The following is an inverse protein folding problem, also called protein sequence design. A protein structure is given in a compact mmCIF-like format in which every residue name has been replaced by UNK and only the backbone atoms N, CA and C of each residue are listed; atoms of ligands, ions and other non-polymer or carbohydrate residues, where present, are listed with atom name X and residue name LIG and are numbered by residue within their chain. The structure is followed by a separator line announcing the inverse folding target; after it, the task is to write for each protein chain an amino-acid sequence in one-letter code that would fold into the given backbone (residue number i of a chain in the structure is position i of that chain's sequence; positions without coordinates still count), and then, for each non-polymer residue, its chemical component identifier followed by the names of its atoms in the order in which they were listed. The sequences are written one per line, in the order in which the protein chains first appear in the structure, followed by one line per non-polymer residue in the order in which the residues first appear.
data_IF_627571874152
#
_entry.id   IF_627571874152
#
_cell.length_a   1.000
_cell.length_b   1.000
_cell.length_c   1.000
_cell.angle_alpha   90.00
_cell.angle_beta   90.00
_cell.angle_gamma   90.00
#
_symmetry.space_group_name_H-M   'P 1'
#
loop_
_entity.id
_entity.type
_entity.pdbx_description
1 polymer ?
#
# COMPACT_ATOMS: atom_id res chain seq x y z
N UNK A 1 15.72 0.93 -18.66
CA UNK A 1 15.03 -0.03 -17.24
C UNK A 1 13.67 0.07 -18.08
N UNK A 2 13.11 -1.26 -18.24
CA UNK A 2 11.22 -1.27 -18.82
C UNK A 2 10.40 -1.25 -17.65
N UNK A 3 9.24 -0.59 -18.06
CA UNK A 3 7.73 -0.51 -17.56
C UNK A 3 8.10 -2.12 -16.55
N UNK A 4 8.05 -3.07 -17.18
CA UNK A 4 7.71 -4.27 -16.39
C UNK A 4 9.31 -4.69 -14.93
N UNK A 5 10.19 -4.15 -15.02
CA UNK A 5 11.03 -4.60 -14.45
C UNK A 5 11.05 -3.73 -13.52
N UNK A 6 10.88 -2.07 -13.67
CA UNK A 6 10.23 -0.95 -12.86
C UNK A 6 9.60 -1.53 -11.85
N UNK A 7 8.29 -2.22 -12.40
CA UNK A 7 7.24 -2.47 -11.35
C UNK A 7 7.63 -3.59 -10.54
N UNK A 8 8.65 -5.05 -11.03
CA UNK A 8 9.15 -5.59 -10.42
C UNK A 8 9.58 -5.41 -9.18
N UNK A 9 10.19 -4.50 -9.47
CA UNK A 9 11.47 -3.80 -8.18
C UNK A 9 10.43 -3.34 -7.29
N UNK A 10 9.93 -2.59 -7.68
CA UNK A 10 8.15 -2.00 -6.71
C UNK A 10 7.82 -3.11 -6.07
N UNK A 11 7.25 -4.23 -6.36
CA UNK A 11 6.58 -5.33 -6.01
C UNK A 11 7.28 -5.83 -4.96
N UNK A 12 8.67 -6.05 -5.37
CA UNK A 12 9.43 -6.56 -4.32
C UNK A 12 9.73 -6.03 -3.21
N UNK A 13 9.60 -4.45 -3.52
CA UNK A 13 10.20 -4.19 -2.15
C UNK A 13 8.95 -3.39 -1.47
N UNK A 14 7.46 -3.28 -2.03
CA UNK A 14 6.13 -3.73 -0.82
C UNK A 14 6.37 -5.06 -0.40
N UNK A 15 6.53 -6.32 -1.53
CA UNK A 15 6.84 -7.62 -0.26
C UNK A 15 7.37 -7.43 0.94
N UNK A 16 8.93 -6.92 1.11
CA UNK A 16 9.68 -6.79 1.61
C UNK A 16 9.11 -6.11 3.09
N UNK A 17 8.97 -5.20 2.40
CA UNK A 17 8.26 -4.18 3.83
C UNK A 17 6.58 -4.55 4.22
N UNK A 18 6.07 -5.56 3.72
CA UNK A 18 4.81 -6.19 4.00
C UNK A 18 5.02 -7.19 5.15
N UNK A 19 6.22 -8.05 4.26
CA UNK A 19 6.92 -9.39 5.61
C UNK A 19 7.44 -8.42 6.50
N UNK A 20 8.00 -7.98 6.71
CA UNK A 20 9.00 -6.94 7.80
C UNK A 20 7.52 -6.44 8.67
N UNK A 21 6.72 -5.97 8.24
CA UNK A 21 5.71 -5.48 9.13
C UNK A 21 5.15 -6.57 9.57
N UNK A 22 4.26 -7.23 8.87
CA UNK A 22 3.71 -8.63 9.77
C UNK A 22 4.94 -8.99 10.59
N UNK A 23 6.13 -9.59 10.69
CA UNK A 23 7.07 -9.99 11.53
C UNK A 23 7.06 -9.43 12.70
N UNK A 24 7.53 -7.81 12.81
CA UNK A 24 7.42 -6.81 13.73
C UNK A 24 6.36 -6.64 13.89
N UNK A 25 5.08 -6.75 13.58
CA UNK A 25 3.89 -6.93 14.79
C UNK A 25 3.27 -8.57 14.80
N UNK A 26 3.67 -9.50 14.37
CA UNK A 26 3.53 -10.91 15.11
C UNK A 26 4.77 -11.19 16.09
N UNK A 27 6.21 -10.35 16.32
CA UNK A 27 6.68 -10.87 17.15
C UNK A 27 7.65 -11.37 17.22
N UNK A 28 8.03 -11.70 15.51
CA UNK A 28 8.81 -12.66 14.86
C UNK A 28 9.97 -12.40 14.56
N UNK A 29 11.26 -13.09 14.32
CA UNK A 29 13.01 -12.72 14.07
C UNK A 29 12.48 -11.96 12.92
N UNK A 30 13.07 -11.08 12.70
CA UNK A 30 13.32 -9.66 11.75
C UNK A 30 14.87 -9.49 11.75
N UNK A 31 15.28 -9.10 10.83
CA UNK A 31 16.68 -8.32 9.99
C UNK A 31 16.50 -7.26 10.14
N UNK A 32 15.24 -6.71 10.09
CA UNK A 32 15.35 -5.08 10.34
C UNK A 32 14.62 -4.94 11.22
N UNK A 33 14.99 -3.38 12.19
CA UNK A 33 14.15 -3.38 13.54
C UNK A 33 13.12 -2.08 13.15
N UNK A 34 12.83 -1.32 11.70
CA UNK A 34 12.12 -0.90 11.59
C UNK A 34 11.94 -1.00 10.14
N UNK A 35 10.38 -0.61 9.02
CA UNK A 35 10.53 -0.76 8.01
C UNK A 35 11.06 0.21 6.80
N UNK A 36 11.25 1.14 7.23
CA UNK A 36 11.82 2.42 6.71
C UNK A 36 13.61 1.98 6.49
N UNK A 37 13.98 0.47 7.35
CA UNK A 37 15.70 0.23 6.85
C UNK A 37 15.34 -0.08 5.53
N UNK A 38 14.23 -0.46 5.15
CA UNK A 38 14.02 -0.94 3.60
C UNK A 38 13.85 -0.01 2.49
N UNK A 39 15.30 0.23 1.85
CA UNK A 39 15.17 0.62 0.85
C UNK A 39 14.15 0.79 -0.40
N UNK A 40 13.61 1.87 -0.63
CA UNK A 40 12.98 1.58 -2.13
C UNK A 40 13.76 1.57 -3.12
N UNK A 41 13.50 0.86 -4.63
CA UNK A 41 14.41 0.79 -5.49
C UNK A 41 14.89 2.06 -6.14
N UNK A 42 15.79 2.35 -6.58
CA UNK A 42 15.85 3.38 -7.73
C UNK A 42 15.83 3.06 -8.48
N UNK A 43 14.63 4.05 -9.26
CA UNK A 43 14.18 4.07 -10.49
C UNK A 43 14.51 5.08 -11.31
N UNK A 44 14.59 5.15 -12.36
CA UNK A 44 15.32 5.97 -13.88
C UNK A 44 14.21 7.16 -13.31
N UNK A 45 14.78 8.58 -13.18
CA UNK A 45 14.42 9.27 -13.36
C UNK A 45 13.49 10.17 -14.71
N UNK A 46 14.11 9.57 -15.85
CA UNK A 46 13.61 9.66 -17.03
C UNK A 46 11.92 9.05 -17.37
N UNK A 47 11.93 8.48 -16.38
CA UNK A 47 10.72 6.97 -16.88
C UNK A 47 9.60 8.09 -16.41
N UNK A 48 8.88 6.99 -16.61
CA UNK A 48 7.06 7.84 -16.71
C UNK A 48 6.94 7.49 -14.93
N UNK A 49 7.07 6.29 -14.13
CA UNK A 49 6.93 6.17 -13.09
C UNK A 49 7.89 6.55 -12.06
N UNK A 50 8.96 6.63 -12.55
CA UNK A 50 10.68 7.70 -11.99
C UNK A 50 10.09 8.96 -11.84
N UNK A 51 9.34 9.98 -12.58
CA UNK A 51 9.29 11.07 -12.32
C UNK A 51 7.98 11.60 -11.48
N UNK A 52 7.21 10.56 -11.56
CA UNK A 52 6.08 10.63 -10.47
C UNK A 52 6.60 10.18 -8.86
N UNK A 53 7.55 9.18 -8.64
CA UNK A 53 7.45 8.57 -7.55
C UNK A 53 8.94 9.68 -6.69
N UNK A 54 9.87 10.17 -7.63
CA UNK A 54 11.06 11.13 -7.17
C UNK A 54 11.00 11.86 -6.01
N UNK A 55 9.82 12.37 -6.25
CA UNK A 55 9.35 14.03 -4.45
C UNK A 55 8.33 12.63 -3.64
N UNK A 56 8.46 11.76 -3.57
CA UNK A 56 7.72 11.21 -2.89
C UNK A 56 8.64 10.79 -1.30
N UNK A 57 7.40 11.02 -0.32
CA UNK A 57 8.85 10.40 1.25
C UNK A 57 8.27 8.41 0.77
N UNK A 58 8.81 8.12 1.84
CA UNK A 58 8.76 6.65 2.17
C UNK A 58 7.16 6.28 2.64
N UNK A 59 7.11 7.06 3.44
CA UNK A 59 5.30 6.36 3.44
C UNK A 59 4.30 6.68 1.69
N UNK A 60 4.65 8.28 1.51
CA UNK A 60 3.60 8.59 0.22
C UNK A 60 4.02 7.21 -0.66
N UNK A 61 5.49 6.73 -1.25
CA UNK A 61 5.49 5.94 -2.12
C UNK A 61 5.31 4.74 -1.94
N UNK A 62 5.26 4.21 -0.90
CA UNK A 62 4.37 3.09 0.29
C UNK A 62 2.96 2.62 -0.04
N UNK A 63 2.16 4.12 0.05
CA UNK A 63 1.10 3.96 -0.45
C UNK A 63 0.35 3.91 -1.91
N UNK A 64 1.06 4.65 -3.02
CA UNK A 64 1.49 4.12 -4.10
C UNK A 64 1.70 2.28 -4.44
N UNK A 65 3.12 2.36 -4.05
CA UNK A 65 3.18 0.85 -4.15
C UNK A 65 1.83 -0.07 -3.55
N UNK A 66 1.54 -0.08 -2.88
CA UNK A 66 0.16 -0.61 -1.94
C UNK A 66 -1.21 -0.74 -3.11
N UNK A 67 -1.51 0.94 -3.81
CA UNK A 67 -2.61 0.95 -4.28
C UNK A 67 -1.98 0.29 -5.75
N UNK A 68 -1.34 0.05 -6.20
CA UNK A 68 -0.26 -0.66 -7.51
C UNK A 68 -0.54 -2.07 -7.49
N UNK A 69 -0.44 -2.75 -6.01
CA UNK A 69 -0.66 -4.00 -6.08
C UNK A 69 -1.52 -4.68 -6.78
N UNK A 70 -2.93 -4.36 -6.29
CA UNK A 70 -4.04 -5.37 -7.07
C UNK A 70 -3.74 -5.69 -8.73
N UNK A 71 -3.10 -4.43 -9.52
CA UNK A 71 -2.89 -4.43 -10.94
C UNK A 71 -2.09 -5.14 -11.14
N UNK A 72 -0.79 -5.30 -10.47
CA UNK A 72 0.65 -5.62 -11.16
C UNK A 72 1.19 -7.25 -10.48
N UNK A 73 0.78 -7.16 -8.69
CA UNK A 73 0.64 -8.57 -8.19
C UNK A 73 -0.21 -8.44 -7.73
N UNK A 74 -0.99 -9.14 -7.57
CA UNK A 74 -2.36 -8.77 -6.72
C UNK A 74 -2.32 -10.50 -5.87
N UNK A 75 -1.52 -11.74 -5.56
CA UNK A 75 -1.06 -12.52 -4.81
C UNK A 75 -0.19 -11.87 -3.60
N UNK A 76 0.42 -10.31 -3.98
CA UNK A 76 1.22 -10.31 -2.87
C UNK A 76 0.60 -9.94 -2.03
N UNK A 77 -0.88 -9.47 -2.13
CA UNK A 77 -1.71 -8.91 -0.66
C UNK A 77 -2.11 -10.07 -0.20
N UNK A 78 -2.06 -11.02 -0.68
CA UNK A 78 -2.63 -12.31 0.10
C UNK A 78 -1.90 -12.78 1.77
N UNK A 79 -1.27 -12.17 1.94
CA UNK A 79 -0.78 -12.08 3.36
C UNK A 79 -1.61 -11.09 4.49
N UNK A 80 -1.85 -10.42 3.97
CA UNK A 80 -3.82 -9.92 5.00
C UNK A 80 -4.70 -10.55 4.98
N UNK A 81 -4.81 -11.76 4.46
CA UNK A 81 -6.17 -12.68 5.01
C UNK A 81 -5.42 -13.74 5.72
N UNK A 82 -4.75 -13.67 6.47
CA UNK A 82 -4.08 -14.00 7.89
C UNK A 82 -5.26 -14.02 8.71
N UNK A 83 -5.60 -14.89 9.21
CA UNK A 83 -6.81 -15.34 10.48
C UNK A 83 -6.02 -15.54 11.88
N UNK A 84 -7.01 -14.66 12.73
CA UNK A 84 -6.14 -14.91 13.83
C UNK A 84 -6.89 -16.31 14.37
N UNK A 85 -5.97 -16.90 14.75
CA UNK A 85 -6.49 -18.51 14.90
C UNK A 85 -6.96 -18.68 16.44
N UNK A 86 -7.29 -17.59 17.40
CA UNK A 86 -8.35 -17.83 18.38
C UNK A 86 -9.23 -17.42 18.17
N UNK A 87 -9.34 -16.32 17.46
CA UNK A 87 -11.05 -15.38 17.19
C UNK A 87 -11.56 -16.35 15.97
N UNK A 88 -11.05 -17.08 15.20
CA UNK A 88 -11.24 -17.64 13.68
C UNK A 88 -12.00 -16.21 12.80
N UNK A 89 -10.99 -14.97 13.01
CA UNK A 89 -11.19 -14.42 11.97
C UNK A 89 -10.03 -12.97 11.68
N UNK A 90 -10.04 -12.56 10.72
CA UNK A 90 -9.28 -11.24 10.05
C UNK A 90 -8.88 -10.44 11.33
N UNK A 91 -7.89 -10.00 11.17
CA UNK A 91 -7.12 -8.89 12.06
C UNK A 91 -7.50 -7.66 11.87
N UNK A 92 -8.32 -6.88 12.25
CA UNK A 92 -9.26 -5.50 12.33
C UNK A 92 -8.68 -4.45 11.57
N UNK A 93 -7.10 -4.29 12.40
CA UNK A 93 -5.70 -3.52 11.98
C UNK A 93 -5.90 -3.73 10.38
N UNK A 94 -5.73 -4.74 10.03
CA UNK A 94 -5.01 -4.72 8.69
C UNK A 94 -6.53 -4.38 7.49
N UNK A 95 -7.48 -3.93 7.51
CA UNK A 95 -8.33 -3.66 6.69
C UNK A 95 -8.84 -4.70 5.73
N UNK A 96 -8.96 -3.64 4.36
CA UNK A 96 -9.11 -4.40 3.27
C UNK A 96 -10.59 -5.01 3.01
N UNK A 97 -11.00 -4.70 1.81
CA UNK A 97 -11.76 -5.88 1.05
C UNK A 97 -12.06 -6.97 0.38
N UNK A 98 -12.44 -7.73 0.50
CA UNK A 98 -12.27 -8.90 -0.52
C UNK A 98 -12.67 -8.69 -1.75
N UNK A 99 -12.19 -8.91 -2.67
CA UNK A 99 -12.71 -8.69 -3.90
C UNK A 99 -14.13 -9.77 -4.41
N UNK A 100 -14.98 -9.50 -5.44
CA UNK A 100 -16.08 -10.45 -5.46
C UNK A 100 -15.96 -11.55 -6.55
N UNK A 101 -14.92 -10.59 -7.39
CA UNK A 101 -14.80 -11.59 -8.90
C UNK A 101 -13.68 -12.51 -9.20
N UNK A 102 -12.41 -12.54 -7.76
CA UNK A 102 -11.52 -13.36 -8.05
C UNK A 102 -10.65 -13.58 -6.85
N UNK A 103 -11.66 -13.25 -5.93
CA UNK A 103 -11.29 -13.04 -4.45
C UNK A 103 -10.32 -12.84 -3.79
N UNK A 104 -9.39 -11.55 -4.61
CA UNK A 104 -8.50 -10.84 -3.87
C UNK A 104 -8.72 -9.83 -3.40
N UNK A 105 -7.37 -9.61 -2.90
CA UNK A 105 -7.63 -8.15 -1.54
C UNK A 105 -7.70 -7.26 -2.15
N UNK A 106 -8.36 -6.02 -1.93
CA UNK A 106 -8.12 -5.05 -2.13
C UNK A 106 -7.72 -3.97 -0.85
N UNK A 107 -7.14 -3.28 -0.94
CA UNK A 107 -6.54 -2.20 -0.20
C UNK A 107 -6.95 -1.00 0.35
N UNK A 108 -7.32 -0.93 1.66
CA UNK A 108 -8.05 0.17 1.92
C UNK A 108 -7.35 1.15 2.48
N UNK A 109 -7.38 2.18 3.05
CA UNK A 109 -6.83 3.30 3.82
C UNK A 109 -6.45 2.35 5.70
N UNK A 110 -7.08 2.03 5.62
CA UNK A 110 -6.94 0.95 6.80
C UNK A 110 -5.42 -0.09 6.78
N UNK A 111 -5.61 -0.34 5.42
CA UNK A 111 -4.45 -1.30 5.36
C UNK A 111 -3.25 -0.34 5.07
N UNK A 112 -3.39 0.70 4.82
CA UNK A 112 -1.95 1.58 4.61
C UNK A 112 -1.83 2.15 5.81
N UNK A 113 -2.70 2.11 6.71
CA UNK A 113 -2.52 2.75 7.72
C UNK A 113 -1.57 1.94 8.63
N UNK A 114 -1.82 0.65 8.60
CA UNK A 114 -1.43 -0.39 9.77
C UNK A 114 0.23 -0.34 8.83
N UNK A 115 0.29 -0.58 7.33
CA UNK A 115 2.26 -1.09 7.07
C UNK A 115 2.40 0.69 7.76
N UNK A 116 2.18 1.73 7.78
CA UNK A 116 2.84 2.78 8.03
C UNK A 116 3.08 2.81 9.94
N UNK A 117 2.45 2.34 10.37
CA UNK A 117 2.30 2.07 11.62
C UNK A 117 2.35 0.77 12.37
N UNK A 118 2.43 0.08 12.01
CA UNK A 118 2.51 -1.72 12.81
C UNK A 118 1.64 -1.50 13.84
N UNK A 119 2.06 -1.19 15.52
CA UNK A 119 1.62 -1.07 16.74
C UNK A 119 1.85 0.45 17.25
N UNK A 120 2.08 0.73 16.80
CA UNK A 120 2.62 2.47 17.27
C UNK A 120 1.83 3.52 16.74
N UNK A 121 0.89 3.70 18.06
CA UNK A 121 -0.18 4.86 18.11
C UNK A 121 0.31 6.24 17.32
N UNK A 122 1.33 6.52 17.57
CA UNK A 122 1.88 8.03 16.97
C UNK A 122 2.02 7.82 15.47
N UNK A 123 2.82 6.79 15.11
CA UNK A 123 2.82 6.56 13.79
C UNK A 123 1.24 6.21 12.94
N UNK A 124 0.74 5.76 13.97
CA UNK A 124 -0.65 5.58 13.49
C UNK A 124 -2.04 7.09 13.18
N UNK A 125 -1.55 7.95 14.20
CA UNK A 125 -2.03 9.28 13.83
C UNK A 125 -1.60 10.14 12.49
N UNK A 126 0.17 9.88 12.26
CA UNK A 126 0.22 10.58 11.95
C UNK A 126 0.41 9.74 10.65
N UNK A 127 0.04 7.84 10.22
CA UNK A 127 -0.65 7.84 8.69
C UNK A 127 -2.24 8.52 8.74
N UNK A 128 -2.61 8.24 9.41
CA UNK A 128 -4.56 8.76 9.43
C UNK A 128 -4.49 10.44 8.49
N UNK A 129 -3.65 11.21 9.41
CA UNK A 129 -2.96 12.91 8.99
C UNK A 129 -2.69 12.66 7.40
N UNK A 130 -1.72 11.83 7.23
CA UNK A 130 -1.27 12.00 5.79
C UNK A 130 -2.48 11.45 4.88
N UNK A 131 -3.43 10.35 4.78
CA UNK A 131 -3.83 9.74 4.45
C UNK A 131 -5.52 10.47 4.28
N UNK A 132 -6.06 10.93 5.66
CA UNK A 132 -7.50 11.42 5.56
C UNK A 132 -7.56 13.15 5.81
N UNK A 133 -6.39 13.61 5.32
CA UNK A 133 -6.66 15.27 5.61
C UNK A 133 -6.71 15.68 4.45
N UNK A 134 -7.89 14.53 3.29
CA UNK A 134 -8.17 15.22 1.99
C UNK A 134 -7.07 15.08 0.48
N UNK A 135 -5.83 15.18 1.47
CA UNK A 135 -4.61 14.90 0.45
C UNK A 135 -3.50 14.26 1.10
N UNK A 136 -3.66 13.38 -0.01
CA UNK A 136 -1.99 12.46 0.40
C UNK A 136 -1.32 13.77 -0.38
N UNK A 137 -0.34 14.45 0.19
CA UNK A 137 0.53 15.61 -0.23
C UNK A 137 1.71 14.54 -1.08
N UNK A 138 1.91 15.10 -2.24
CA UNK A 138 2.58 14.22 -3.08
C UNK A 138 2.23 13.20 -4.15
N UNK A 139 1.60 12.50 -3.36
CA UNK A 139 0.93 11.34 -4.31
C UNK A 139 -0.71 11.50 -4.63
N UNK A 140 -1.50 12.77 -4.45
CA UNK A 140 -2.47 13.21 -4.74
C UNK A 140 -3.00 12.62 -6.29
N UNK A 141 -2.03 13.41 -7.77
CA UNK A 141 -2.23 12.89 -7.97
C UNK A 141 -1.89 11.27 -9.21
N UNK A 142 -1.98 10.22 -7.90
CA UNK A 142 -1.22 8.82 -8.19
C UNK A 142 -2.42 8.24 -7.73
N UNK A 143 -2.89 8.25 -6.16
CA UNK A 143 -3.82 7.49 -5.64
C UNK A 143 -5.02 8.35 -5.43
N UNK A 144 -5.81 7.87 -4.44
CA UNK A 144 -7.24 8.04 -4.33
C UNK A 144 -7.96 6.89 -3.33
N UNK A 145 -8.30 7.51 -2.03
CA UNK A 145 -8.83 6.92 -0.94
C UNK A 145 -10.72 6.68 -1.63
N UNK A 146 -11.19 6.33 -1.88
CA UNK A 146 -12.64 6.21 -1.99
C UNK A 146 -13.41 6.32 -0.70
N UNK A 147 -14.19 6.72 -1.15
CA UNK A 147 -15.50 6.59 0.13
C UNK A 147 -15.62 5.30 0.65
N UNK A 148 -15.70 5.13 2.33
CA UNK A 148 -16.44 4.35 3.03
C UNK A 148 -17.86 3.99 2.92
N UNK A 149 -18.04 2.50 3.33
CA UNK A 149 -19.39 2.19 2.97
C UNK A 149 -20.16 2.81 4.01
N UNK A 150 -21.16 3.37 3.89
CA UNK A 150 -22.28 3.88 4.86
C UNK A 150 -21.85 3.45 6.70
N UNK A 151 -21.61 4.48 7.20
CA UNK A 151 -21.94 4.26 8.63
C UNK A 151 -20.17 3.94 9.24
N UNK A 152 -19.55 3.35 8.37
CA UNK A 152 -18.19 3.07 8.51
C UNK A 152 -16.97 4.11 8.40
N UNK A 153 -15.82 4.24 9.30
CA UNK A 153 -14.82 4.55 9.41
C UNK A 153 -14.20 5.52 8.04
N UNK A 154 -13.55 6.00 7.96
CA UNK A 154 -13.20 6.91 6.33
C UNK A 154 -12.04 6.35 6.46
N UNK A 155 -11.42 5.63 6.77
CA UNK A 155 -10.05 4.56 6.52
C UNK A 155 -10.65 3.22 6.01
N UNK A 156 -11.83 2.73 5.98
CA UNK A 156 -12.69 1.92 5.29
C UNK A 156 -12.56 1.73 4.09
N UNK A 157 -12.21 2.92 3.41
CA UNK A 157 -12.47 3.07 1.85
C UNK A 157 -11.49 2.38 1.63
N UNK A 158 -11.69 1.94 -0.18
CA UNK A 158 -10.84 1.32 -0.74
C UNK A 158 -9.56 2.37 -1.53
N UNK A 159 -8.05 2.05 -1.11
CA UNK A 159 -6.65 2.75 -1.84
C UNK A 159 -7.06 2.16 -2.84
N UNK A 160 -7.01 2.64 -4.17
CA UNK A 160 -6.67 2.48 -5.44
C UNK A 160 -6.02 3.77 -6.29
N UNK A 161 -5.73 3.14 -7.50
CA UNK A 161 -4.54 4.55 -8.58
C UNK A 161 -5.90 4.90 -8.72
N UNK A 162 -5.32 6.64 -9.28
CA UNK A 162 -6.25 7.22 -10.19
C UNK A 162 -6.21 6.60 -11.73
N UNK A 163 -7.07 6.75 -12.41
CA UNK A 163 -7.31 6.22 -13.66
C UNK A 163 -6.01 6.79 -14.52
N UNK A 164 -6.31 7.89 -14.20
CA UNK A 164 -5.29 8.78 -15.17
C UNK A 164 -3.87 8.26 -15.15
N UNK A 165 -3.05 7.81 -14.07
CA UNK A 165 -2.07 7.48 -13.30
C UNK A 165 -2.03 5.93 -13.75
N UNK A 166 -2.96 4.79 -13.75
CA UNK A 166 -3.14 3.64 -14.27
C UNK A 166 -2.76 3.67 -15.71
N UNK A 167 -3.48 4.28 -16.37
CA UNK A 167 -3.48 4.02 -17.56
C UNK A 167 -2.16 4.80 -18.62
N UNK A 168 -1.40 5.49 -18.11
CA UNK A 168 -0.71 5.96 -18.59
C UNK A 168 0.60 5.25 -18.00
N UNK A 169 1.07 4.61 -16.90
CA UNK A 169 1.76 3.98 -16.20
C UNK A 169 1.92 2.18 -17.28
N UNK A 170 0.54 2.13 -17.67
CA UNK A 170 0.17 0.59 -18.26
C UNK A 170 0.16 0.78 -20.01
N UNK A 171 0.17 2.08 -20.68
CA UNK A 171 -0.34 2.52 -21.64
C UNK A 171 -1.13 2.21 -22.49
N UNK A 172 -2.34 2.47 -21.45
CA UNK A 172 -3.68 1.87 -22.29
C UNK A 172 -4.47 2.96 -22.57
N UNK A 173 -3.54 4.57 -22.60
CA UNK A 173 -4.47 5.22 -23.50
C UNK A 173 -4.27 5.32 -25.11
N UNK A 174 -5.20 4.42 -25.58
CA UNK A 174 -5.61 5.42 -27.02
C UNK A 174 -6.26 6.42 -27.31
#
# INVERSE_FOLDING_TARGET
MTTGQILSAEMEWLAKVTDSCMRIYFQLEVTNASIEEIVPPAVPADTFYGTMVKQLSFGERLVVALALAPYVKPQLLDAFFIENATYHRRFSEFGGMKMQQHAGFMPTGETAIFLLSGSDMDKRIAAMQLLLNGNITGANGLVQLNAAPGGEPAACGSLTCRDTFINELLGLNK
#
